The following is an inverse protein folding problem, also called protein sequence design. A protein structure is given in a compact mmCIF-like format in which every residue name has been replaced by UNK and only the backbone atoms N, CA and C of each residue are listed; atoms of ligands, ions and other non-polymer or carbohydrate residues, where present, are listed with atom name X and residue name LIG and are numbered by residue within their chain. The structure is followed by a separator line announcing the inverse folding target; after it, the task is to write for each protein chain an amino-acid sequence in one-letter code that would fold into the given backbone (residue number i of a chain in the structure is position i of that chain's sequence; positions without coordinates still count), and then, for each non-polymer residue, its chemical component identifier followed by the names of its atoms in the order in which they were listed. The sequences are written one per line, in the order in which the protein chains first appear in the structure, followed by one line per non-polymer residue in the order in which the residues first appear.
data_IF_381720409524
#
_entry.id   IF_381720409524
#
_cell.length_a   1.000
_cell.length_b   1.000
_cell.length_c   1.000
_cell.angle_alpha   90.00
_cell.angle_beta   90.00
_cell.angle_gamma   90.00
#
_symmetry.space_group_name_H-M   'P 1'
#
loop_
_entity.id
_entity.type
_entity.pdbx_description
1 polymer ?
#
# COMPACT_ATOMS: atom_id res chain seq x y z
N UNK A 1 -0.14 8.13 -7.44
CA UNK A 1 -1.08 7.53 -5.92
C UNK A 1 -0.46 7.22 -4.99
N UNK A 2 -0.97 7.70 -3.82
CA UNK A 2 0.25 7.55 -2.81
C UNK A 2 -1.06 6.58 -1.70
N UNK A 3 -0.56 5.75 -1.53
CA UNK A 3 -1.08 4.32 -0.88
C UNK A 3 -0.34 3.62 0.19
N UNK A 4 -0.40 2.80 1.01
CA UNK A 4 0.17 2.04 2.19
C UNK A 4 0.74 0.46 1.11
N UNK A 5 0.80 0.47 -0.01
CA UNK A 5 1.10 -0.79 -0.69
C UNK A 5 -0.51 -1.23 -1.14
N UNK A 6 -0.46 -2.70 -1.69
CA UNK A 6 -1.42 -3.46 -1.47
C UNK A 6 -2.02 -4.70 -0.24
N UNK A 7 -3.19 -4.90 -0.20
CA UNK A 7 -3.54 -6.02 0.44
C UNK A 7 -3.08 -7.18 1.55
N UNK A 8 -2.37 -7.21 2.39
CA UNK A 8 -1.86 -8.50 2.63
C UNK A 8 -2.26 -9.65 2.24
N UNK A 9 -4.18 -9.68 1.71
CA UNK A 9 -4.35 -10.72 1.52
C UNK A 9 -4.57 -10.90 -0.05
N UNK A 10 -3.83 -10.15 -0.37
CA UNK A 10 -3.83 -10.11 -2.47
C UNK A 10 -2.18 -10.60 -2.36
N UNK A 11 -1.98 -11.03 -3.83
CA UNK A 11 -0.99 -11.78 -4.22
C UNK A 11 0.00 -10.17 -4.35
N UNK A 12 1.24 -9.91 -3.87
CA UNK A 12 1.80 -8.73 -3.88
C UNK A 12 3.16 -8.89 -4.42
N UNK A 13 3.22 -10.20 -4.92
CA UNK A 13 4.06 -10.18 -6.16
C UNK A 13 3.50 -10.01 -7.58
N UNK A 14 2.31 -10.64 -7.63
CA UNK A 14 1.66 -10.68 -9.25
C UNK A 14 0.87 -8.98 -9.62
N UNK A 15 0.78 -8.03 -7.74
CA UNK A 15 0.30 -7.34 -8.36
C UNK A 15 1.46 -6.24 -8.95
N UNK A 16 2.63 -6.38 -8.21
CA UNK A 16 4.07 -5.64 -8.66
C UNK A 16 4.06 -5.86 -10.03
N UNK A 17 4.40 -7.13 -10.87
CA UNK A 17 4.24 -7.73 -11.85
C UNK A 17 3.34 -7.23 -13.12
N UNK A 18 2.19 -6.79 -12.24
CA UNK A 18 0.89 -6.19 -13.11
C UNK A 18 1.57 -4.77 -13.58
N UNK A 19 2.14 -3.91 -12.41
CA UNK A 19 2.29 -2.46 -12.37
C UNK A 19 3.30 -2.23 -13.22
N UNK A 20 4.49 -3.13 -13.14
CA UNK A 20 5.44 -2.69 -13.85
C UNK A 20 4.96 -3.36 -15.73
N UNK A 21 4.41 -4.30 -15.92
CA UNK A 21 3.71 -4.36 -17.16
C UNK A 21 3.07 -3.58 -17.93
N UNK A 22 2.25 -2.80 -17.12
CA UNK A 22 1.78 -1.68 -17.44
C UNK A 22 2.52 -0.81 -17.37
N UNK A 23 3.29 -0.23 -16.56
CA UNK A 23 4.71 0.82 -16.75
C UNK A 23 4.55 1.67 -16.14
N UNK A 24 3.93 1.17 -14.62
CA UNK A 24 3.52 2.31 -13.45
C UNK A 24 4.50 1.55 -12.19
N UNK A 25 5.65 2.74 -12.50
CA UNK A 25 6.42 2.73 -11.74
C UNK A 25 5.91 2.39 -10.02
N UNK A 26 7.01 1.77 -9.14
CA UNK A 26 6.40 2.13 -7.46
C UNK A 26 7.70 3.01 -6.95
N UNK A 27 7.52 3.62 -6.35
CA UNK A 27 8.92 4.74 -5.18
C UNK A 27 8.04 4.34 -3.98
N UNK A 28 8.98 4.00 -3.18
CA UNK A 28 8.62 4.05 -1.51
C UNK A 28 9.31 5.56 -1.22
N UNK A 29 8.08 6.15 -0.46
CA UNK A 29 8.38 6.94 0.34
C UNK A 29 9.12 6.76 2.14
N UNK A 30 10.63 6.89 1.81
CA UNK A 30 11.12 6.37 2.90
C UNK A 30 11.19 5.05 2.98
N UNK A 31 10.83 4.00 2.59
CA UNK A 31 11.35 3.22 2.51
C UNK A 31 12.16 1.92 1.52
N UNK A 32 12.23 1.20 1.64
CA UNK A 32 12.97 0.35 0.07
C UNK A 32 12.05 -0.86 -0.31
N UNK A 33 11.04 -1.16 0.48
CA UNK A 33 9.91 -2.43 0.41
C UNK A 33 8.65 -1.87 0.14
N UNK A 34 7.91 -2.66 -0.72
CA UNK A 34 6.47 -1.98 -1.05
C UNK A 34 5.75 -2.73 0.31
N UNK A 35 4.84 -1.93 1.08
CA UNK A 35 4.31 -1.70 1.92
C UNK A 35 3.09 -2.91 1.56
N UNK A 36 2.92 -4.10 2.94
CA UNK A 36 1.76 -4.72 2.87
C UNK A 36 0.14 -4.42 3.52
N UNK A 37 0.21 -3.44 3.33
CA UNK A 37 -1.18 -2.40 3.92
C UNK A 37 -1.11 -2.47 5.91
N UNK A 38 -0.83 -3.41 5.89
CA UNK A 38 -0.81 -3.31 7.39
C UNK A 38 0.28 -3.46 8.26
N UNK A 39 1.87 -3.39 7.11
CA UNK A 39 3.08 -3.98 7.77
C UNK A 39 3.60 -2.94 6.60
N UNK A 40 5.03 -2.38 6.90
CA UNK A 40 5.87 -1.69 6.13
C UNK A 40 7.06 -3.26 5.61
N UNK A 41 6.72 -4.15 5.94
CA UNK A 41 7.83 -4.94 5.34
C UNK A 41 6.73 -6.25 4.35
N UNK A 42 7.69 -6.74 3.35
CA UNK A 42 6.74 -7.72 2.80
C UNK A 42 7.65 -8.49 2.14
N UNK A 43 8.90 -8.05 1.86
CA UNK A 43 10.00 -8.79 1.17
C UNK A 43 9.82 -8.24 -0.21
N UNK A 44 9.26 -7.79 -0.90
CA UNK A 44 9.13 -7.09 -2.03
C UNK A 44 9.56 -5.52 -2.17
N UNK A 45 11.06 -5.33 -2.99
CA UNK A 45 11.05 -4.15 -3.17
C UNK A 45 10.86 -3.02 -4.26
N UNK A 46 10.98 -1.58 -3.83
CA UNK A 46 10.25 -0.53 -4.62
C UNK A 46 11.06 -0.62 -6.11
N UNK A 47 10.78 0.49 -6.72
CA UNK A 47 11.30 0.11 -8.03
C UNK A 47 12.44 1.81 -7.78
N UNK A 48 12.38 2.53 -6.36
CA UNK A 48 13.40 3.16 -6.10
C UNK A 48 12.79 4.06 -5.07
N UNK A 49 13.35 4.22 -3.89
CA UNK A 49 13.15 5.80 -2.50
C UNK A 49 13.15 6.66 -2.83
N UNK A 50 12.50 6.84 -2.46
CA UNK A 50 12.12 8.94 -2.46
C UNK A 50 12.35 9.22 -0.73
N UNK A 51 13.14 10.06 -0.32
CA UNK A 51 13.16 10.56 1.18
C UNK A 51 12.85 11.58 1.79
N UNK A 52 11.49 12.23 1.05
CA UNK A 52 10.90 13.26 1.41
C UNK A 52 9.67 14.16 0.45
N UNK A 53 9.31 15.35 0.69
CA UNK A 53 8.44 15.68 -0.13
C UNK A 53 9.06 16.38 -1.39
N UNK A 54 10.31 17.29 -1.35
CA UNK A 54 10.70 17.91 -2.04
C UNK A 54 11.15 17.05 -3.92
N UNK A 55 11.94 15.92 -2.61
CA UNK A 55 12.40 15.13 -3.56
C UNK A 55 11.32 13.86 -3.92
N UNK A 56 9.82 13.48 -4.04
CA UNK A 56 9.22 13.02 -4.19
C UNK A 56 8.28 14.00 -5.24
N UNK A 57 8.20 15.03 -4.97
CA UNK A 57 7.60 16.35 -6.11
C UNK A 57 8.66 16.09 -7.77
N UNK A 58 10.12 16.25 -7.47
CA UNK A 58 10.44 16.35 -8.21
C UNK A 58 10.40 14.76 -9.32
N UNK A 59 10.58 13.95 -8.45
CA UNK A 59 10.98 12.56 -9.28
C UNK A 59 8.98 12.14 -10.13
N UNK A 60 7.81 12.93 -9.51
CA UNK A 60 6.96 12.82 -10.05
C UNK A 60 6.65 13.57 -11.09
N UNK A 61 7.16 14.97 -11.45
CA UNK A 61 7.19 16.12 -12.22
C UNK A 61 7.97 15.31 -13.32
N UNK A 62 9.31 14.97 -13.43
CA UNK A 62 9.97 14.11 -14.07
C UNK A 62 9.44 12.81 -14.79
N UNK A 63 8.89 12.27 -14.08
CA UNK A 63 7.81 11.04 -14.27
C UNK A 63 6.66 11.36 -15.28
N UNK A 64 6.04 12.54 -15.08
CA UNK A 64 4.84 13.00 -16.18
C UNK A 64 5.23 13.59 -17.22
N UNK A 65 6.90 14.72 -17.13
CA UNK A 65 7.34 14.75 -18.58
C UNK A 65 7.83 14.42 -19.46
N UNK A 66 8.13 12.83 -18.64
CA UNK A 66 8.57 11.57 -19.72
C UNK A 66 7.64 10.76 -20.00
N UNK A 67 6.22 11.32 -19.94
CA UNK A 67 4.96 10.65 -20.59
C UNK A 67 3.85 9.54 -19.33
N UNK A 68 4.84 9.46 -18.15
CA UNK A 68 4.02 8.39 -17.36
C UNK A 68 2.78 8.82 -16.78
N UNK A 69 1.86 7.44 -17.25
CA UNK A 69 0.54 7.95 -17.12
C UNK A 69 -0.29 7.10 -15.83
N UNK A 70 0.70 6.85 -14.80
CA UNK A 70 0.26 6.30 -13.51
C UNK A 70 1.78 6.12 -12.87
N UNK A 71 1.48 6.82 -11.69
CA UNK A 71 2.63 6.74 -10.92
C UNK A 71 2.31 6.40 -9.36
N UNK A 72 2.69 4.98 -8.60
CA UNK A 72 2.38 4.41 -6.98
C UNK A 72 3.75 5.16 -6.35
N UNK A 73 3.33 6.03 -5.22
CA UNK A 73 4.37 6.61 -4.39
C UNK A 73 3.79 5.34 -2.75
N UNK A 74 4.21 4.24 -2.43
CA UNK A 74 3.97 3.44 -1.37
C UNK A 74 4.55 4.37 -0.39
N UNK A 75 3.53 4.04 0.83
CA UNK A 75 4.09 4.87 2.51
C UNK A 75 3.65 4.07 2.73
N UNK A 76 5.18 3.56 3.74
CA UNK A 76 4.70 2.99 5.20
C UNK A 76 3.82 3.37 5.89
N UNK A 77 2.53 2.32 6.57
CA UNK A 77 1.84 2.34 7.34
C UNK A 77 2.40 3.17 8.97
N UNK A 78 1.65 4.10 9.39
CA UNK A 78 2.17 4.73 10.61
C UNK A 78 2.24 4.10 11.37
N UNK A 79 1.38 2.89 11.83
CA UNK A 79 1.83 1.86 13.00
C UNK A 79 1.60 0.41 12.28
N UNK A 80 1.68 -0.56 12.74
CA UNK A 80 2.07 -1.82 12.34
C UNK A 80 0.68 -2.43 13.44
N UNK A 81 0.10 -3.70 12.34
CA UNK A 81 -0.89 -4.53 13.34
C UNK A 81 0.04 -5.68 13.12
N UNK A 82 0.33 -5.90 14.71
CA UNK A 82 0.95 -7.27 15.20
C UNK A 82 0.07 -8.48 15.09
N UNK A 83 0.55 -9.14 14.32
CA UNK A 83 0.57 -10.45 13.62
C UNK A 83 -0.70 -10.38 12.27
N UNK A 84 -0.48 -9.26 11.60
CA UNK A 84 -0.89 -9.16 10.65
C UNK A 84 -0.97 -10.22 9.55
N UNK A 85 -0.12 -10.76 9.22
CA UNK A 85 0.09 -12.02 8.15
C UNK A 85 -0.83 -13.48 8.54
N UNK A 86 -0.45 -14.08 9.95
CA UNK A 86 -1.36 -14.80 10.74
C UNK A 86 -3.24 -14.46 11.14
N UNK A 87 -3.36 -13.47 11.15
CA UNK A 87 -4.54 -12.62 10.72
C UNK A 87 -5.24 -12.84 9.43
N UNK A 88 -4.47 -12.22 8.32
CA UNK A 88 -4.71 -12.60 6.92
C UNK A 88 -5.29 -13.98 7.01
N UNK A 89 -3.60 -14.74 7.10
CA UNK A 89 -3.91 -16.65 6.25
C UNK A 89 -5.27 -17.16 7.17
N UNK A 90 -5.25 -16.80 8.69
CA UNK A 90 -6.80 -16.97 9.06
C UNK A 90 -8.09 -16.18 8.38
N UNK A 91 -8.16 -15.59 7.95
CA UNK A 91 -9.05 -15.15 7.67
C UNK A 91 -9.73 -15.83 5.94
N UNK A 92 -8.17 -16.15 5.13
CA UNK A 92 -8.27 -16.72 4.14
C UNK A 92 -9.06 -18.28 4.03
N UNK A 93 -8.15 -18.68 4.89
CA UNK A 93 -8.72 -20.41 5.61
C UNK A 93 -9.84 -20.61 6.01
N UNK A 94 -10.76 -19.44 6.76
CA UNK A 94 -11.96 -19.54 7.71
C UNK A 94 -12.94 -19.45 6.22
N UNK A 95 -12.48 -18.65 5.30
CA UNK A 95 -13.12 -18.10 3.77
C UNK A 95 -13.01 -18.67 2.79
N UNK A 96 -12.16 -20.08 2.79
CA UNK A 96 -11.11 -20.98 1.70
C UNK A 96 -12.59 -21.01 0.58
N UNK A 97 -13.85 -21.67 0.52
CA UNK A 97 -15.02 -21.80 -0.18
C UNK A 97 -15.67 -20.58 -0.66
N UNK A 98 -15.67 -19.85 -0.28
CA UNK A 98 -16.16 -18.40 -0.95
C UNK A 98 -15.70 -17.73 -2.22
N UNK A 99 -16.09 -17.24 -3.00
CA UNK A 99 -15.63 -16.86 -4.33
C UNK A 99 -16.85 -15.41 -4.38
N UNK A 100 -15.97 -14.60 -5.61
CA UNK A 100 -16.72 -13.64 -6.13
C UNK A 100 -16.40 -12.60 -5.78
N UNK A 101 -16.52 -11.41 -6.19
CA UNK A 101 -16.54 -9.71 -6.16
C UNK A 101 -17.08 -9.54 -4.26
N UNK A 102 -17.07 -10.08 -3.70
CA UNK A 102 -17.80 -9.69 -2.41
C UNK A 102 -16.69 -10.38 -1.48
N UNK A 103 -15.24 -11.66 -1.64
CA UNK A 103 -14.73 -11.95 -1.15
C UNK A 103 -13.56 -10.98 -0.20
N UNK A 104 -13.09 -10.46 -1.19
CA UNK A 104 -12.23 -9.46 -0.31
C UNK A 104 -13.04 -8.18 0.65
N UNK A 105 -14.31 -7.74 0.76
CA UNK A 105 -14.41 -7.09 1.26
C UNK A 105 -14.59 -7.69 3.38
N UNK A 106 -15.33 -9.58 2.97
CA UNK A 106 -15.50 -10.04 3.69
C UNK A 106 -14.48 -10.78 4.10
N UNK A 107 -13.65 -10.89 3.88
CA UNK A 107 -11.73 -11.25 4.20
C UNK A 107 -11.23 -10.19 5.16
N UNK A 108 -11.60 -8.79 4.79
CA UNK A 108 -10.97 -7.18 5.44
C UNK A 108 -12.11 -7.60 6.67
N UNK A 109 -13.52 -8.17 6.73
CA UNK A 109 -14.12 -7.90 7.98
C UNK A 109 -14.18 -8.50 9.36
N UNK A 110 -13.81 -9.53 7.90
CA UNK A 110 -12.99 -11.00 9.20
C UNK A 110 -11.78 -10.64 9.91
N UNK A 111 -10.54 -9.89 8.96
CA UNK A 111 -9.49 -9.91 9.89
C UNK A 111 -9.71 -8.44 10.73
N UNK A 112 -10.90 -7.74 10.77
CA UNK A 112 -11.69 -6.78 11.48
C UNK A 112 -11.54 -7.31 13.21
N UNK A 113 -12.47 -8.12 12.99
CA UNK A 113 -13.21 -9.55 14.22
C UNK A 113 -12.17 -9.93 14.61
N UNK A 114 -11.13 -11.08 13.88
CA UNK A 114 -10.08 -11.49 14.47
C UNK A 114 -9.31 -10.35 15.32
N UNK A 115 -8.90 -9.24 14.40
CA UNK A 115 -7.70 -8.12 15.37
C UNK A 115 -8.75 -7.58 16.39
N UNK A 116 -9.76 -7.37 16.60
CA UNK A 116 -10.46 -6.81 17.84
C UNK A 116 -11.03 -5.63 17.60
N UNK A 117 -11.25 -5.22 16.06
CA UNK A 117 -11.22 -3.68 15.37
C UNK A 117 -9.82 -3.28 15.45
N UNK A 118 -8.83 -3.01 15.93
CA UNK A 118 -7.45 -2.78 15.59
C UNK A 118 -7.11 -2.42 13.73
N UNK A 119 -7.33 -3.32 12.83
CA UNK A 119 -6.83 -3.40 11.56
C UNK A 119 -8.03 -2.10 11.24
N UNK A 120 -8.98 -1.90 11.45
CA UNK A 120 -9.84 -0.76 11.21
C UNK A 120 -9.71 0.19 11.62
N UNK A 121 -9.16 0.74 12.83
CA UNK A 121 -8.29 1.61 13.16
C UNK A 121 -7.27 2.18 12.29
N UNK A 122 -6.41 1.45 12.56
CA UNK A 122 -5.26 1.52 11.19
C UNK A 122 -5.49 1.73 9.78
N UNK A 123 -6.65 1.25 9.33
CA UNK A 123 -7.31 1.77 7.74
C UNK A 123 -7.50 3.18 7.94
N UNK A 124 -8.05 3.68 8.63
CA UNK A 124 -8.51 5.28 8.98
C UNK A 124 -7.22 5.76 8.85
N UNK A 125 -6.31 5.75 9.83
CA UNK A 125 -5.00 6.00 10.01
C UNK A 125 -3.90 6.23 8.59
N UNK A 126 -4.37 4.78 7.80
CA UNK A 126 -3.33 4.72 6.48
C UNK A 126 -4.22 6.03 5.57
N UNK A 127 -4.99 6.09 5.55
CA UNK A 127 -5.65 6.99 4.51
C UNK A 127 -5.50 8.07 4.68
N UNK A 128 -5.48 8.95 6.48
CA UNK A 128 -5.09 10.15 6.82
C UNK A 128 -3.71 10.19 6.69
N UNK A 129 -2.86 9.56 7.06
CA UNK A 129 -1.43 9.50 6.51
C UNK A 129 -1.26 9.45 5.06
N UNK A 130 -1.61 8.24 4.33
CA UNK A 130 -1.35 9.15 3.09
C UNK A 130 -2.29 10.29 2.17
N UNK A 131 -2.87 10.74 2.82
CA UNK A 131 -3.61 12.07 1.91
C UNK A 131 -2.53 12.94 2.77
N UNK A 132 -2.34 12.95 4.08
CA UNK A 132 -0.91 14.36 4.79
C UNK A 132 -0.04 13.96 3.47
N UNK A 133 0.57 12.83 3.59
CA UNK A 133 2.31 12.83 2.46
C UNK A 133 1.65 13.72 1.12
N UNK A 134 0.47 13.18 0.51
CA UNK A 134 -0.25 13.37 -0.79
C UNK A 134 0.10 15.32 -0.52
N UNK A 135 -0.53 15.71 0.56
CA UNK A 135 -0.97 17.15 0.39
C UNK A 135 0.72 18.07 0.23
N UNK A 136 1.80 17.00 1.35
CA UNK A 136 3.46 17.92 1.39
C UNK A 136 3.73 18.08 0.26
N UNK A 137 3.79 16.32 -0.09
CA UNK A 137 4.48 16.64 -1.73
C UNK A 137 3.98 17.50 -2.75
N UNK A 138 2.71 17.62 -2.73
CA UNK A 138 2.12 18.70 -3.83
C UNK A 138 2.18 20.02 -3.51
N UNK A 139 2.26 20.60 -2.08
CA UNK A 139 2.68 21.93 -1.92
C UNK A 139 4.26 21.77 -1.95
N UNK A 140 5.37 20.89 -2.55
CA UNK A 140 6.50 20.94 -2.87
C UNK A 140 7.08 21.28 -4.04
N UNK A 141 5.70 21.38 -4.82
CA UNK A 141 5.79 21.51 -6.34
C UNK A 141 5.83 22.84 -7.31
N UNK A 142 5.88 23.81 -5.81
CA UNK A 142 5.70 25.85 -5.99
C UNK A 142 7.34 25.82 -6.72
#
# INVERSE_FOLDING_TARGET
MFCAGAKIILDLRLTLERLESLSVPVFGYGCDEFPAFYTAHSGFRVSSRVDGPQEAARVLRAAWDTGARGIVVAVPPPAELEGAEELAQRAVRELADEAGSELTPRLLARVAELSGGRSLDLNVDLVVNNARIAAQVASAQV
#
